data_IF_800332212672
#
_entry.id   IF_800332212672
#
_cell.length_a   1.000
_cell.length_b   1.000
_cell.length_c   1.000
_cell.angle_alpha   90.00
_cell.angle_beta   90.00
_cell.angle_gamma   90.00
#
_symmetry.space_group_name_H-M   'P 1'
#
loop_
_entity.id
_entity.type
_entity.pdbx_description
1 polymer ?
#
# COMPACT_ATOMS: atom_id res chain seq x y z
N UNK A 1 -66.47 8.72 65.59
CA UNK A 1 -67.53 8.70 64.83
C UNK A 1 -66.94 8.76 63.16
N UNK A 2 -67.26 7.31 62.33
CA UNK A 2 -67.27 6.86 60.94
C UNK A 2 -66.04 7.07 60.38
N UNK A 3 -65.44 5.84 59.48
CA UNK A 3 -64.68 5.28 58.74
C UNK A 3 -65.34 6.38 57.16
N UNK A 4 -63.90 6.44 56.80
CA UNK A 4 -63.92 6.67 55.18
C UNK A 4 -62.80 7.06 54.48
N UNK A 5 -62.69 5.95 53.32
CA UNK A 5 -61.24 6.02 52.56
C UNK A 5 -60.95 7.11 51.15
N UNK A 6 -59.96 7.55 51.19
CA UNK A 6 -59.64 7.82 49.53
C UNK A 6 -57.85 7.84 49.73
N UNK A 7 -57.14 6.84 48.53
CA UNK A 7 -56.49 6.88 47.60
C UNK A 7 -54.95 7.20 47.83
N UNK A 8 -54.06 6.43 47.63
CA UNK A 8 -52.68 6.24 47.27
C UNK A 8 -52.13 7.17 46.29
N UNK A 9 -50.94 7.05 46.03
CA UNK A 9 -50.08 7.62 44.92
C UNK A 9 -49.13 6.80 45.82
N UNK A 10 -48.63 5.72 45.38
CA UNK A 10 -46.87 4.89 45.41
C UNK A 10 -46.65 5.11 43.99
N UNK A 11 -45.21 5.44 43.97
CA UNK A 11 -44.37 5.63 42.71
C UNK A 11 -43.64 4.30 43.08
N UNK A 12 -43.93 3.16 42.36
CA UNK A 12 -42.99 2.18 42.26
C UNK A 12 -41.88 2.44 41.07
N UNK A 13 -40.41 2.47 41.57
CA UNK A 13 -39.81 2.12 40.50
C UNK A 13 -39.27 0.85 40.43
N UNK A 14 -40.13 -0.17 39.13
CA UNK A 14 -39.47 -1.58 39.19
C UNK A 14 -38.32 -1.19 38.70
N UNK A 15 -37.77 -2.37 39.92
CA UNK A 15 -36.33 -3.33 38.82
C UNK A 15 -36.51 -3.87 37.68
N UNK A 16 -36.32 -3.78 36.70
CA UNK A 16 -36.26 -4.88 35.27
C UNK A 16 -34.85 -5.53 35.01
N UNK A 17 -34.52 -6.46 35.81
CA UNK A 17 -33.46 -7.19 35.24
C UNK A 17 -33.68 -7.74 33.78
N UNK A 18 -33.19 -6.79 32.34
CA UNK A 18 -32.72 -7.84 31.30
C UNK A 18 -31.45 -8.44 30.92
N UNK A 19 -31.44 -9.64 31.15
CA UNK A 19 -30.22 -10.28 30.55
C UNK A 19 -29.93 -9.93 29.03
N UNK A 20 -28.69 -9.01 29.03
CA UNK A 20 -28.19 -8.99 27.41
C UNK A 20 -27.87 -10.17 27.61
N UNK A 21 -28.30 -10.86 26.98
CA UNK A 21 -27.60 -12.22 25.60
C UNK A 21 -27.42 -11.64 24.21
N UNK A 22 -26.37 -11.03 24.26
CA UNK A 22 -25.40 -10.50 22.93
C UNK A 22 -24.42 -10.41 22.94
N UNK A 23 -23.51 -12.19 22.96
CA UNK A 23 -21.96 -12.34 22.40
C UNK A 23 -22.47 -11.71 20.90
N UNK A 24 -20.91 -10.99 20.05
CA UNK A 24 -20.78 -11.18 18.37
C UNK A 24 -21.06 -9.78 18.18
N UNK A 25 -20.94 -8.47 18.34
CA UNK A 25 -19.81 -7.71 17.60
C UNK A 25 -19.51 -6.42 17.98
N UNK A 26 -18.21 -6.92 18.64
CA UNK A 26 -17.27 -5.68 19.06
C UNK A 26 -16.15 -5.44 17.59
N UNK A 27 -17.11 -4.92 16.33
CA UNK A 27 -16.25 -4.88 15.36
C UNK A 27 -15.06 -3.73 16.26
N UNK A 28 -14.03 -3.80 16.56
CA UNK A 28 -12.45 -3.00 16.71
C UNK A 28 -12.89 -2.10 15.95
N UNK A 29 -13.40 -1.16 15.52
CA UNK A 29 -12.94 0.00 14.49
C UNK A 29 -11.68 0.43 14.78
N UNK A 30 -10.45 -0.51 14.25
CA UNK A 30 -8.78 0.02 14.69
C UNK A 30 -8.89 1.14 13.76
N UNK A 31 -8.44 2.22 14.55
CA UNK A 31 -8.38 3.69 14.18
C UNK A 31 -6.83 3.66 13.74
N UNK A 32 -6.53 4.49 12.04
CA UNK A 32 -5.26 4.92 11.63
C UNK A 32 -4.46 5.62 12.73
N UNK A 33 -3.37 5.41 12.90
CA UNK A 33 -2.26 6.29 14.21
C UNK A 33 -2.43 8.13 13.60
N UNK A 34 -3.17 9.19 14.24
CA UNK A 34 -2.99 10.04 14.03
C UNK A 34 -1.59 10.48 13.83
N UNK A 35 -1.27 11.78 13.13
CA UNK A 35 0.00 12.25 12.43
C UNK A 35 0.56 12.41 14.29
N UNK A 36 0.12 13.19 15.17
CA UNK A 36 0.80 13.22 16.55
C UNK A 36 1.33 11.84 17.32
N UNK A 37 0.31 10.81 16.70
CA UNK A 37 0.64 9.78 17.94
C UNK A 37 2.23 9.37 17.04
N UNK A 38 2.08 9.26 15.57
CA UNK A 38 3.23 8.85 14.25
C UNK A 38 4.10 9.73 14.77
N UNK A 39 3.88 11.02 15.22
CA UNK A 39 5.31 11.41 15.81
C UNK A 39 5.67 11.17 17.19
N UNK A 40 4.92 10.58 17.78
CA UNK A 40 5.10 10.43 19.24
C UNK A 40 5.70 8.99 19.24
N UNK A 41 5.64 7.97 18.29
CA UNK A 41 6.45 6.90 18.18
C UNK A 41 7.71 7.32 17.44
N UNK A 42 7.89 7.61 16.74
CA UNK A 42 8.87 8.41 15.78
C UNK A 42 10.34 8.59 17.28
N UNK A 43 9.48 9.67 17.94
CA UNK A 43 10.13 10.69 19.20
C UNK A 43 11.00 9.24 20.17
N UNK A 44 9.77 8.26 20.23
CA UNK A 44 10.09 7.41 21.60
C UNK A 44 11.24 6.29 20.87
N UNK A 45 11.14 6.01 19.88
CA UNK A 45 11.73 4.88 19.18
C UNK A 45 13.33 4.91 18.75
N UNK A 46 13.51 6.72 18.76
CA UNK A 46 14.60 7.32 18.67
C UNK A 46 15.64 6.94 19.48
N UNK A 47 15.59 6.83 20.81
CA UNK A 47 16.49 6.62 21.72
C UNK A 47 16.76 5.01 21.95
N UNK A 48 15.67 3.97 21.03
CA UNK A 48 16.39 2.74 21.40
C UNK A 48 16.60 2.57 20.33
N UNK A 49 17.22 3.08 19.17
CA UNK A 49 17.91 3.02 17.73
C UNK A 49 19.52 3.35 18.08
N UNK A 50 19.69 4.88 19.09
CA UNK A 50 20.85 4.77 19.42
C UNK A 50 21.64 3.65 20.00
N UNK A 51 20.53 3.13 20.98
CA UNK A 51 21.11 1.99 21.74
C UNK A 51 21.61 0.93 20.41
N UNK A 52 20.97 0.48 19.54
CA UNK A 52 20.93 -0.18 18.78
C UNK A 52 22.36 -0.04 18.11
N UNK A 53 22.80 1.25 17.84
CA UNK A 53 23.80 1.64 17.05
C UNK A 53 24.61 0.90 17.47
N UNK A 54 24.84 0.92 18.78
CA UNK A 54 26.60 0.50 19.66
C UNK A 54 26.61 -0.89 19.99
N UNK A 55 26.13 -1.42 19.30
CA UNK A 55 26.22 -3.07 19.95
C UNK A 55 26.96 -3.95 18.69
N UNK A 56 27.55 -4.33 19.38
CA UNK A 56 28.33 -5.27 18.57
C UNK A 56 27.65 -6.28 17.17
N UNK A 57 26.95 -6.74 17.50
CA UNK A 57 26.19 -7.32 16.76
C UNK A 57 25.27 -6.22 15.08
N UNK A 58 25.07 -5.03 15.94
CA UNK A 58 24.70 -4.52 14.95
C UNK A 58 26.15 -3.56 14.54
N UNK A 59 26.78 -3.16 14.68
CA UNK A 59 28.07 -2.87 14.14
C UNK A 59 28.26 -4.06 12.86
N UNK A 60 28.18 -5.39 13.29
CA UNK A 60 28.57 -6.65 12.14
C UNK A 60 27.98 -6.21 11.05
N UNK A 61 26.63 -6.12 11.15
CA UNK A 61 25.34 -6.22 10.47
C UNK A 61 25.47 -5.10 9.79
N UNK A 62 26.38 -3.69 10.15
CA UNK A 62 26.50 -2.87 8.98
C UNK A 62 27.98 -2.76 8.16
N UNK A 63 28.76 -3.60 8.68
CA UNK A 63 29.83 -4.24 7.99
C UNK A 63 29.53 -4.94 6.73
N UNK A 64 28.58 -6.27 7.26
CA UNK A 64 28.12 -7.20 6.03
C UNK A 64 27.30 -6.30 5.13
N UNK A 65 26.61 -5.61 5.81
CA UNK A 65 25.27 -4.74 4.41
C UNK A 65 26.44 -3.72 3.28
N UNK A 66 27.77 -3.31 4.23
CA UNK A 66 28.71 -2.34 3.41
C UNK A 66 29.30 -3.22 2.01
N UNK A 67 29.87 -4.48 2.71
CA UNK A 67 30.42 -5.22 1.95
C UNK A 67 29.54 -5.79 1.15
N UNK A 68 28.55 -6.19 1.05
CA UNK A 68 27.04 -6.61 -0.02
C UNK A 68 27.19 -5.76 -0.69
N UNK A 69 26.91 -4.59 -0.48
CA UNK A 69 26.45 -3.47 -0.79
C UNK A 69 27.65 -3.02 -2.08
N UNK A 70 29.03 -2.55 -2.05
CA UNK A 70 29.56 -2.68 -2.35
C UNK A 70 30.18 -3.65 -3.61
N UNK A 71 30.06 -5.14 -3.10
CA UNK A 71 30.08 -6.13 -3.78
C UNK A 71 28.98 -6.45 -4.82
N UNK A 72 27.77 -5.82 -4.89
CA UNK A 72 26.62 -5.85 -5.64
C UNK A 72 27.11 -4.09 -7.08
N UNK A 73 27.35 -3.00 -6.11
CA UNK A 73 27.49 -2.46 -7.07
C UNK A 73 28.55 -2.55 -7.71
N UNK A 74 29.63 -3.40 -7.78
CA UNK A 74 31.16 -3.56 -8.19
C UNK A 74 30.50 -4.80 -9.45
N UNK A 75 30.44 -5.95 -9.25
CA UNK A 75 29.33 -6.53 -9.94
C UNK A 75 28.29 -6.17 -10.99
N UNK A 76 27.71 -5.13 -10.84
CA UNK A 76 26.71 -4.52 -12.04
C UNK A 76 27.17 -3.66 -12.47
N UNK A 77 28.19 -2.91 -12.31
CA UNK A 77 29.15 -1.76 -13.13
C UNK A 77 30.22 -2.90 -14.05
N UNK A 78 31.16 -4.36 -13.02
CA UNK A 78 31.55 -5.06 -14.59
C UNK A 78 30.72 -5.69 -15.28
N UNK A 79 29.32 -5.85 -15.24
CA UNK A 79 27.98 -6.53 -16.15
C UNK A 79 28.06 -5.72 -17.12
N UNK A 80 27.72 -4.68 -16.53
CA UNK A 80 27.60 -3.27 -17.77
C UNK A 80 28.94 -3.16 -18.26
N UNK A 81 30.05 -3.32 -18.58
CA UNK A 81 31.21 -3.15 -18.84
C UNK A 81 31.22 -4.29 -19.64
N UNK A 82 30.68 -5.74 -19.31
CA UNK A 82 31.00 -6.36 -20.25
C UNK A 82 29.99 -6.64 -21.19
N UNK A 83 28.52 -6.26 -20.86
CA UNK A 83 27.84 -5.84 -21.94
C UNK A 83 27.65 -5.26 -23.14
N UNK A 84 28.83 -3.80 -22.72
CA UNK A 84 29.49 -2.75 -23.78
C UNK A 84 30.44 -3.23 -24.28
N UNK A 85 31.00 -4.39 -23.98
CA UNK A 85 31.87 -5.14 -24.47
C UNK A 85 31.56 -5.96 -25.81
N UNK A 86 30.45 -6.51 -25.44
CA UNK A 86 29.59 -7.05 -26.62
C UNK A 86 29.05 -6.45 -27.52
N UNK A 87 28.48 -5.38 -27.84
CA UNK A 87 27.99 -4.29 -28.83
C UNK A 87 29.24 -3.90 -29.13
N UNK A 88 29.71 -3.54 -30.45
CA UNK A 88 31.17 -3.00 -30.72
C UNK A 88 30.49 -1.29 -30.93
N UNK A 89 31.97 -0.96 -30.70
CA UNK A 89 32.29 0.61 -31.08
C UNK A 89 31.53 1.91 -29.57
N UNK A 90 32.85 2.04 -29.31
CA UNK A 90 33.25 3.45 -29.16
C UNK A 90 34.17 3.89 -28.26
N UNK A 91 35.02 4.78 -28.28
CA UNK A 91 35.84 5.00 -27.68
C UNK A 91 35.72 6.02 -26.61
N UNK A 92 35.44 6.14 -25.49
CA UNK A 92 35.25 6.99 -24.40
C UNK A 92 35.97 6.58 -22.88
N UNK A 93 37.06 7.20 -22.46
CA UNK A 93 37.70 7.11 -20.87
C UNK A 93 37.03 8.50 -20.29
N UNK A 94 35.67 7.78 -19.15
CA UNK A 94 35.89 8.62 -18.09
C UNK A 94 35.35 7.49 -16.92
N UNK A 95 35.89 8.19 -15.37
CA UNK A 95 36.15 6.85 -14.68
C UNK A 95 35.32 6.77 -14.04
N UNK A 96 34.99 5.81 -12.73
CA UNK A 96 34.28 5.04 -12.03
C UNK A 96 34.68 5.45 -10.50
N UNK A 97 35.17 6.49 -10.75
CA UNK A 97 36.42 6.61 -9.67
C UNK A 97 36.21 7.09 -7.69
N UNK A 98 34.52 7.13 -7.53
CA UNK A 98 34.26 7.26 -6.25
C UNK A 98 34.49 5.91 -6.02
N UNK A 99 35.67 5.69 -4.86
CA UNK A 99 35.63 4.41 -4.46
C UNK A 99 34.60 3.27 -3.51
N UNK A 100 34.01 2.64 -3.45
CA UNK A 100 32.56 1.99 -3.23
C UNK A 100 32.66 2.54 -1.45
N UNK A 101 34.02 2.31 -0.98
CA UNK A 101 34.26 2.31 0.92
C UNK A 101 33.78 3.85 1.07
N UNK A 102 34.07 5.09 0.29
CA UNK A 102 33.50 6.16 0.27
C UNK A 102 31.68 6.38 0.36
N UNK A 103 31.83 5.76 -0.07
CA UNK A 103 30.25 5.77 -0.71
C UNK A 103 29.54 4.73 0.40
N UNK A 104 29.81 3.80 0.85
CA UNK A 104 29.06 3.18 1.90
C UNK A 104 30.48 3.65 3.45
N UNK A 105 30.91 4.85 3.53
CA UNK A 105 31.42 4.81 4.96
C UNK A 105 30.65 5.90 5.65
N UNK A 106 29.12 5.82 5.80
CA UNK A 106 28.70 6.75 6.51
C UNK A 106 27.80 5.88 7.48
N UNK A 107 28.01 6.50 8.37
CA UNK A 107 27.60 6.19 9.74
C UNK A 107 25.81 5.70 9.39
N UNK A 108 26.00 4.48 9.18
CA UNK A 108 24.35 3.98 9.37
C UNK A 108 23.35 3.75 10.71
N UNK A 109 22.89 5.39 10.77
CA UNK A 109 22.39 5.63 11.75
C UNK A 109 20.57 4.71 11.09
N UNK A 110 20.72 3.33 12.20
CA UNK A 110 18.97 3.06 12.20
C UNK A 110 18.27 4.39 12.54
N UNK A 111 17.39 5.08 11.49
CA UNK A 111 16.40 5.57 11.73
C UNK A 111 15.01 5.28 11.70
N UNK A 112 14.40 5.75 12.10
CA UNK A 112 12.60 5.05 12.15
C UNK A 112 12.38 5.91 11.19
N UNK A 113 11.54 5.31 10.35
CA UNK A 113 10.85 5.96 9.30
C UNK A 113 9.59 6.36 9.41
N UNK A 114 9.15 7.80 9.89
CA UNK A 114 8.04 7.83 10.66
C UNK A 114 7.17 7.65 9.81
N UNK A 115 5.64 6.72 10.16
CA UNK A 115 4.41 6.02 9.49
C UNK A 115 3.90 7.35 8.30
N UNK A 116 3.81 6.87 6.94
CA UNK A 116 3.09 7.55 5.83
C UNK A 116 1.87 7.01 5.73
N UNK A 117 0.83 8.06 4.21
CA UNK A 117 0.05 7.66 3.88
C UNK A 117 0.81 6.43 2.53
N UNK A 118 -0.25 5.46 2.25
CA UNK A 118 -0.55 4.53 1.59
C UNK A 118 -0.60 5.02 0.23
N UNK A 119 -1.16 6.11 0.24
CA UNK A 119 -1.76 7.02 -1.10
C UNK A 119 -2.93 5.91 -1.88
N UNK A 120 -3.40 6.87 -2.95
CA UNK A 120 -4.85 6.61 -3.40
C UNK A 120 -4.52 4.89 -4.20
N UNK A 121 -3.26 4.60 -4.35
CA UNK A 121 -2.80 3.53 -5.50
C UNK A 121 -2.16 2.40 -4.84
N UNK A 122 -2.53 1.96 -3.57
CA UNK A 122 -1.94 1.04 -2.91
C UNK A 122 -3.21 -0.34 -3.80
N UNK A 123 -2.39 -1.28 -4.27
CA UNK A 123 -2.79 -2.41 -4.24
C UNK A 123 -2.67 -3.53 -4.18
N UNK A 124 -3.72 -4.64 -3.28
CA UNK A 124 -3.55 -5.54 -2.01
C UNK A 124 -2.81 -6.91 -2.60
N UNK A 125 -1.97 -8.29 -2.19
CA UNK A 125 -1.94 -9.48 -2.75
C UNK A 125 -1.51 -9.60 -4.20
N UNK A 126 -0.15 -8.25 -4.20
CA UNK A 126 1.05 -8.20 -5.21
C UNK A 126 1.72 -9.82 -5.29
N UNK A 127 2.09 -9.64 -6.78
CA UNK A 127 3.51 -10.63 -7.10
C UNK A 127 4.24 -10.68 -6.22
N UNK A 128 5.13 -11.99 -5.50
CA UNK A 128 6.24 -11.51 -5.32
C UNK A 128 6.76 -12.31 -6.28
N UNK A 129 7.92 -11.25 -6.33
CA UNK A 129 8.70 -11.01 -7.09
C UNK A 129 9.95 -9.96 -6.85
N UNK A 130 11.05 -10.28 -7.49
CA UNK A 130 12.29 -9.56 -7.17
C UNK A 130 12.64 -8.55 -8.60
N UNK A 131 12.45 -8.75 -10.08
CA UNK A 131 12.28 -7.74 -10.97
C UNK A 131 10.58 -7.68 -11.03
N UNK A 132 10.39 -6.08 -10.89
CA UNK A 132 9.33 -5.28 -11.53
C UNK A 132 9.14 -4.68 -12.26
N UNK A 133 9.55 -4.78 -13.33
CA UNK A 133 9.78 -3.91 -14.58
C UNK A 133 9.27 -4.25 -15.34
N UNK A 134 8.57 -5.78 -15.34
CA UNK A 134 8.39 -5.87 -16.73
C UNK A 134 8.43 -5.29 -18.42
N UNK A 135 7.89 -5.04 -18.84
CA UNK A 135 8.04 -4.10 -20.16
C UNK A 135 8.28 -2.52 -20.13
N UNK A 136 7.94 -1.85 -18.73
CA UNK A 136 8.16 -0.43 -18.73
C UNK A 136 9.61 -0.22 -18.98
N UNK A 137 9.75 0.94 -19.78
CA UNK A 137 11.35 1.64 -20.24
C UNK A 137 11.50 2.67 -19.04
N UNK A 138 13.11 2.69 -19.20
CA UNK A 138 13.40 3.90 -18.23
C UNK A 138 14.68 3.45 -17.44
N UNK A 139 15.28 4.17 -16.25
CA UNK A 139 16.65 4.09 -16.05
C UNK A 139 16.55 2.65 -14.96
N UNK A 140 17.00 2.16 -15.77
CA UNK A 140 17.12 0.79 -14.13
C UNK A 140 17.32 1.14 -12.87
N UNK A 141 16.45 0.88 -12.23
CA UNK A 141 16.83 1.05 -10.76
C UNK A 141 16.99 -0.30 -9.96
N UNK A 142 18.17 -0.61 -8.96
CA UNK A 142 18.57 -1.64 -7.91
C UNK A 142 18.04 -1.10 -6.80
N UNK A 143 17.67 -1.76 -5.79
CA UNK A 143 16.73 -1.37 -4.44
C UNK A 143 17.30 -2.79 -3.84
N UNK A 144 18.01 -1.80 -2.54
CA UNK A 144 18.48 -2.73 -1.49
C UNK A 144 17.45 -1.72 -0.33
N UNK A 145 16.76 -2.76 0.38
CA UNK A 145 15.65 -1.89 1.35
C UNK A 145 16.09 -3.06 2.54
N UNK A 146 17.10 -2.50 3.92
CA UNK A 146 17.27 -3.31 5.02
C UNK A 146 16.09 -3.13 5.95
N UNK A 147 15.54 -3.71 6.34
CA UNK A 147 14.66 -3.93 7.35
C UNK A 147 15.44 -4.17 9.02
N UNK A 148 15.37 -3.91 10.04
CA UNK A 148 15.45 -3.52 11.40
C UNK A 148 14.52 -3.97 12.45
N UNK A 149 14.32 -4.45 13.41
CA UNK A 149 13.28 -4.64 14.61
C UNK A 149 13.97 -3.65 15.62
N UNK A 150 13.16 -2.44 15.84
CA UNK A 150 13.77 -1.74 16.45
C UNK A 150 13.70 -2.10 18.19
N UNK A 151 12.93 -2.90 18.59
CA UNK A 151 12.67 -3.64 19.98
C UNK A 151 14.06 -4.38 20.42
N UNK A 152 14.49 -4.97 19.31
CA UNK A 152 15.53 -6.07 19.69
C UNK A 152 16.60 -6.14 18.79
N UNK A 153 16.80 -4.75 17.73
CA UNK A 153 17.85 -4.61 17.40
C UNK A 153 18.31 -5.63 15.79
N UNK A 154 17.82 -6.54 15.62
CA UNK A 154 17.75 -7.36 14.74
C UNK A 154 17.72 -7.50 13.43
N UNK A 155 17.75 -7.94 12.68
CA UNK A 155 17.17 -8.21 11.27
C UNK A 155 16.09 -8.48 10.81
N UNK A 156 15.52 -7.82 10.65
CA UNK A 156 13.62 -8.72 10.32
C UNK A 156 13.72 -10.05 9.17
N UNK A 157 13.85 -10.77 9.29
CA UNK A 157 13.93 -12.28 8.28
C UNK A 157 11.90 -12.50 7.91
N UNK A 158 12.12 -12.60 6.46
CA UNK A 158 10.79 -12.74 5.94
C UNK A 158 9.53 -12.03 6.55
N UNK A 159 10.17 -10.61 6.07
CA UNK A 159 8.76 -9.75 6.11
C UNK A 159 8.80 -9.53 4.46
N UNK A 160 7.73 -9.54 4.33
CA UNK A 160 7.26 -9.23 2.59
C UNK A 160 7.56 -7.78 2.75
N UNK A 161 8.27 -7.31 2.03
CA UNK A 161 8.42 -5.37 1.17
C UNK A 161 7.61 -5.46 -0.09
N UNK A 162 6.50 -5.12 0.33
CA UNK A 162 5.59 -4.55 -0.64
C UNK A 162 6.37 -3.30 -1.38
N UNK A 163 6.68 -2.97 -2.59
CA UNK A 163 7.06 -1.52 -3.27
C UNK A 163 6.24 -1.92 -4.61
N UNK A 164 5.71 0.29 -4.67
CA UNK A 164 5.25 0.05 -5.87
C UNK A 164 5.98 2.06 -6.29
N UNK A 165 5.38 2.20 -7.21
CA UNK A 165 5.93 3.47 -8.42
C UNK A 165 5.12 3.68 -9.16
N UNK A 166 5.04 4.72 -9.47
CA UNK A 166 4.93 5.17 -10.82
C UNK A 166 5.51 4.94 -12.13
N UNK A 167 5.30 4.64 -13.29
CA UNK A 167 5.98 4.84 -14.52
C UNK A 167 7.30 6.04 -14.40
N UNK A 168 7.99 5.69 -15.53
CA UNK A 168 8.50 7.42 -16.03
C UNK A 168 7.73 8.56 -16.31
N UNK A 169 6.44 8.46 -16.74
CA UNK A 169 5.02 9.58 -17.12
C UNK A 169 4.64 9.74 -15.81
N UNK A 170 4.71 9.31 -14.86
CA UNK A 170 3.82 9.67 -13.59
C UNK A 170 2.29 8.44 -13.63
N UNK A 171 2.76 7.43 -13.75
CA UNK A 171 1.40 6.31 -14.35
C UNK A 171 1.45 5.51 -13.58
N UNK A 172 0.49 4.78 -12.29
CA UNK A 172 0.37 3.58 -11.88
C UNK A 172 -0.90 2.18 -12.50
N UNK A 173 0.29 1.17 -12.14
CA UNK A 173 -0.68 0.02 -12.98
C UNK A 173 -1.86 -0.08 -12.01
N UNK A 174 -2.61 -0.75 -12.51
CA UNK A 174 -3.75 -1.67 -11.44
C UNK A 174 -4.73 -0.47 -11.04
N UNK A 175 -4.15 0.59 -11.25
CA UNK A 175 -5.68 1.70 -10.93
C UNK A 175 -5.99 2.52 -12.10
N UNK A 176 -7.02 2.75 -12.28
CA UNK A 176 -7.48 4.29 -13.28
C UNK A 176 -8.46 5.12 -12.22
N UNK A 177 -7.44 6.54 -12.31
CA UNK A 177 -8.52 7.37 -11.66
C UNK A 177 -8.36 8.67 -12.27
N UNK A 178 -8.84 10.19 -12.14
CA UNK A 178 -8.82 11.14 -12.45
C UNK A 178 -7.39 12.01 -12.33
N UNK A 179 -6.66 11.54 -11.55
CA UNK A 179 -5.25 11.64 -10.73
C UNK A 179 -3.86 10.90 -11.64
N UNK A 180 -4.20 9.87 -12.14
CA UNK A 180 -3.44 8.38 -12.87
C UNK A 180 -3.34 8.44 -14.15
N UNK A 181 -2.88 9.72 -14.81
CA UNK A 181 -2.39 9.15 -16.31
C UNK A 181 -3.60 9.42 -17.30
N UNK A 182 -3.94 8.55 -17.96
CA UNK A 182 -5.39 8.22 -19.09
C UNK A 182 -6.47 7.55 -17.73
N UNK A 183 -7.30 8.39 -17.33
CA UNK A 183 -8.44 7.51 -16.59
C UNK A 183 -9.45 7.16 -18.22
N UNK A 184 -9.33 7.06 -18.94
CA UNK A 184 -10.59 6.64 -19.88
C UNK A 184 -9.98 5.43 -20.20
N UNK A 185 -8.68 4.80 -20.50
CA UNK A 185 -7.68 3.81 -20.02
C UNK A 185 -7.82 2.47 -19.64
N UNK A 186 -9.40 1.70 -19.38
CA UNK A 186 -9.44 0.61 -18.79
C UNK A 186 -8.63 -0.30 -18.73
N UNK A 187 -7.67 -0.90 -19.89
CA UNK A 187 -7.09 -1.80 -19.62
C UNK A 187 -5.70 -1.79 -18.81
N UNK A 188 -5.44 -0.13 -18.10
CA UNK A 188 -4.62 -0.29 -16.97
C UNK A 188 -4.79 -1.15 -15.67
N UNK A 189 -6.42 -1.27 -15.91
CA UNK A 189 -6.67 -2.25 -14.52
C UNK A 189 -6.09 -3.52 -14.22
N UNK A 190 -5.48 -4.23 -15.96
CA UNK A 190 -5.30 -5.45 -15.95
C UNK A 190 -3.55 -5.60 -15.60
N UNK A 191 -2.75 -4.10 -15.49
CA UNK A 191 -1.32 -4.02 -15.57
C UNK A 191 -0.79 -4.36 -14.39
N UNK A 192 0.05 -4.73 -13.95
CA UNK A 192 1.04 -5.06 -13.02
C UNK A 192 2.18 -4.66 -12.52
N UNK A 193 2.90 -3.71 -13.52
CA UNK A 193 4.30 -3.36 -13.65
C UNK A 193 4.74 -2.26 -12.48
N UNK A 194 5.57 -2.45 -11.90
CA UNK A 194 6.47 -1.45 -11.15
C UNK A 194 5.54 -1.93 -9.59
N UNK A 195 5.44 -2.72 -9.52
CA UNK A 195 4.93 -3.59 -8.40
C UNK A 195 5.07 -5.24 -7.65
N UNK A 196 5.87 -5.37 -6.42
CA UNK A 196 6.36 -6.34 -6.21
C UNK A 196 6.10 -6.49 -4.56
N UNK A 197 6.20 -8.04 -4.33
CA UNK A 197 6.53 -8.15 -2.90
C UNK A 197 7.83 -9.02 -2.87
N UNK A 198 8.73 -8.69 -2.10
CA UNK A 198 9.88 -9.36 -1.74
C UNK A 198 10.15 -9.47 -0.51
N UNK A 199 10.47 -11.04 -0.07
CA UNK A 199 11.00 -11.06 1.56
C UNK A 199 12.21 -10.92 1.65
N UNK A 200 12.29 -10.14 3.03
CA UNK A 200 13.62 -10.37 3.38
C UNK A 200 14.29 -11.39 4.04
N UNK A 201 15.46 -11.12 3.37
CA UNK A 201 16.43 -12.43 4.00
C UNK A 201 17.41 -12.37 5.28
N UNK A 202 18.13 -13.26 5.71
CA UNK A 202 18.90 -13.37 6.88
C UNK A 202 19.27 -12.08 7.63
N UNK A 203 20.01 -11.14 6.91
CA UNK A 203 20.51 -9.81 7.20
C UNK A 203 19.02 -8.71 7.07
N UNK A 204 17.46 -9.16 7.06
CA UNK A 204 16.66 -8.31 7.21
C UNK A 204 16.59 -7.26 5.54
N UNK A 205 17.37 -8.26 4.33
CA UNK A 205 17.27 -7.38 3.36
C UNK A 205 16.42 -7.95 1.99
N UNK A 206 15.83 -7.23 1.30
CA UNK A 206 15.08 -7.03 0.35
C UNK A 206 15.50 -6.42 -1.00
N UNK A 207 15.82 -7.43 -2.05
CA UNK A 207 16.52 -6.90 -3.44
C UNK A 207 15.71 -6.90 -4.24
N UNK A 208 15.60 -5.68 -5.11
CA UNK A 208 14.30 -5.66 -6.03
C UNK A 208 15.24 -4.92 -7.40
N UNK A 209 14.52 -5.45 -8.58
CA UNK A 209 14.99 -4.54 -9.81
C UNK A 209 13.82 -3.56 -10.13
N UNK A 210 13.73 -2.66 -10.35
CA UNK A 210 12.92 -1.69 -11.46
C UNK A 210 13.32 -1.00 -12.59
N UNK A 211 12.60 0.19 -12.66
CA UNK A 211 12.99 1.76 -13.27
C UNK A 211 12.71 2.84 -12.23
N UNK A 212 13.72 3.66 -12.24
CA UNK A 212 13.87 4.90 -11.83
C UNK A 212 12.15 5.16 -11.70
N UNK A 213 11.61 5.70 -10.47
CA UNK A 213 9.94 6.45 -10.51
C UNK A 213 9.91 7.59 -11.44
N UNK A 214 8.76 8.35 -12.33
CA UNK A 214 8.39 9.26 -12.82
C UNK A 214 7.60 9.82 -11.30
N UNK A 215 8.19 11.06 -11.91
CA UNK A 215 7.08 11.83 -11.22
C UNK A 215 5.47 12.20 -11.51
N UNK A 216 4.59 12.34 -11.14
CA UNK A 216 2.88 13.05 -11.16
C UNK A 216 2.88 14.01 -10.53
N UNK A 217 1.72 14.78 -11.41
CA UNK A 217 1.65 16.19 -10.44
C UNK A 217 1.23 16.62 -9.23
N UNK A 218 1.82 17.52 -8.73
CA UNK A 218 1.46 17.44 -7.10
C UNK A 218 2.54 16.56 -6.22
N UNK A 219 2.89 16.31 -6.80
CA UNK A 219 4.58 15.32 -5.90
C UNK A 219 5.55 15.04 -6.49
N UNK A 220 6.37 15.10 -5.42
CA UNK A 220 7.67 14.68 -5.95
C UNK A 220 8.21 13.57 -6.57
N UNK A 221 9.19 12.82 -6.94
CA UNK A 221 9.62 11.61 -7.06
C UNK A 221 9.47 10.46 -6.26
N UNK A 222 8.84 9.41 -6.01
CA UNK A 222 8.96 8.60 -4.75
C UNK A 222 8.69 7.53 -5.31
N UNK A 223 8.84 6.19 -4.15
CA UNK A 223 8.67 5.21 -4.01
C UNK A 223 7.86 4.97 -3.04
N UNK A 224 6.70 3.87 -2.79
CA UNK A 224 5.91 3.20 -1.68
C UNK A 224 6.30 2.04 -0.54
N UNK A 225 6.58 2.09 0.32
CA UNK A 225 6.96 0.79 1.19
C UNK A 225 5.46 -0.16 1.95
N UNK A 226 5.45 -0.98 2.00
CA UNK A 226 4.92 -1.66 3.36
C UNK A 226 5.30 -2.82 3.51
N UNK A 227 5.74 -2.85 4.99
CA UNK A 227 6.62 -3.97 5.65
C UNK A 227 5.11 -5.19 5.95
N UNK A 228 5.25 -6.46 5.33
CA UNK A 228 3.87 -7.17 5.72
C UNK A 228 4.18 -8.73 6.29
N UNK A 229 3.90 -8.61 7.35
CA UNK A 229 4.30 -10.20 7.98
C UNK A 229 3.49 -10.78 8.61
N UNK A 230 3.77 -12.42 8.97
CA UNK A 230 2.48 -13.05 9.26
C UNK A 230 1.22 -13.63 8.71
N UNK A 231 1.61 -13.58 7.45
CA UNK A 231 1.18 -13.66 6.38
C UNK A 231 1.16 -14.90 5.82
N UNK A 232 0.15 -15.80 4.46
CA UNK A 232 0.68 -17.03 4.01
C UNK A 232 0.97 -16.88 2.10
N UNK A 233 1.75 -17.39 1.83
CA UNK A 233 2.48 -17.16 0.60
C UNK A 233 1.04 -18.60 0.10
N UNK A 234 0.58 -17.68 -1.18
CA UNK A 234 0.24 -18.82 -2.19
C UNK A 234 0.59 -19.29 -3.48
N UNK A 235 -0.01 -20.43 -4.23
CA UNK A 235 0.39 -21.21 -4.73
C UNK A 235 0.64 -20.11 -6.22
N UNK A 236 -0.14 -19.36 -6.24
CA UNK A 236 -0.67 -18.17 -7.51
C UNK A 236 0.95 -17.22 -6.89
N UNK A 237 1.87 -17.58 -6.11
CA UNK A 237 2.69 -16.53 -6.23
C UNK A 237 2.09 -15.30 -5.60
N UNK A 238 1.11 -15.30 -5.12
CA UNK A 238 0.88 -14.06 -4.00
C UNK A 238 0.98 -14.19 -2.29
N UNK A 239 0.96 -13.03 -1.68
CA UNK A 239 0.84 -13.10 -0.24
C UNK A 239 -0.73 -12.60 0.39
N UNK A 240 -1.34 -13.22 1.43
CA UNK A 240 -2.57 -13.00 1.56
C UNK A 240 -2.33 -12.95 3.70
N UNK A 241 -3.29 -13.00 3.96
CA UNK A 241 -3.83 -12.97 5.29
C UNK A 241 -2.41 -12.69 6.01
N UNK A 242 -1.96 -11.13 5.90
CA UNK A 242 -0.65 -10.54 6.47
C UNK A 242 -1.14 -9.38 7.67
N UNK A 243 -0.55 -9.30 8.48
CA UNK A 243 -0.36 -7.77 9.22
C UNK A 243 0.72 -6.52 8.92
N UNK A 244 0.45 -5.56 8.75
CA UNK A 244 1.56 -4.71 8.60
C UNK A 244 1.97 -4.20 9.84
N UNK A 245 3.50 -4.09 9.23
CA UNK A 245 4.10 -3.46 10.68
C UNK A 245 4.47 -2.01 10.58
N UNK A 246 4.44 -1.45 9.13
CA UNK A 246 5.22 -0.35 8.48
C UNK A 246 4.32 -0.07 7.23
N UNK A 247 4.46 1.38 7.20
CA UNK A 247 3.59 2.04 5.65
C UNK A 247 5.02 3.24 5.87
N UNK A 248 5.10 3.24 4.41
CA UNK A 248 6.20 4.41 4.52
C UNK A 248 6.70 4.69 2.92
N UNK A 249 7.34 6.09 2.60
CA UNK A 249 7.87 6.26 1.48
C UNK A 249 9.03 6.76 1.11
N UNK A 250 10.09 5.98 0.28
CA UNK A 250 11.42 6.35 0.07
C UNK A 250 10.75 7.81 -0.95
N UNK A 251 12.20 8.66 -0.72
CA UNK A 251 12.55 9.55 -1.44
C UNK A 251 13.60 9.82 -2.11
N UNK A 252 14.21 10.30 -2.80
CA UNK A 252 15.50 10.59 -3.82
C UNK A 252 16.10 11.58 -3.84
N UNK A 253 17.23 12.38 -3.77
CA UNK A 253 17.59 13.62 -4.19
C UNK A 253 17.48 14.74 -5.33
N UNK A 254 17.56 15.62 -5.29
CA UNK A 254 17.11 16.42 -6.42
C UNK A 254 17.56 16.28 -7.52
N UNK A 255 19.10 16.56 -7.30
CA UNK A 255 20.26 16.17 -8.55
C UNK A 255 19.88 15.08 -9.12
N UNK A 256 19.68 13.92 -8.23
CA UNK A 256 19.65 12.53 -8.90
C UNK A 256 18.07 12.74 -9.68
N UNK A 257 16.99 13.32 -9.58
CA UNK A 257 15.65 13.23 -9.61
C UNK A 257 16.09 14.14 -11.61
N UNK A 258 16.70 15.36 -11.01
CA UNK A 258 16.96 16.45 -12.31
C UNK A 258 17.86 15.54 -13.84
N UNK A 259 18.74 14.83 -13.06
CA UNK A 259 19.48 13.93 -14.20
C UNK A 259 18.81 13.09 -14.80
N UNK A 260 17.73 12.01 -13.84
CA UNK A 260 16.92 11.04 -14.42
C UNK A 260 15.89 11.83 -15.41
N UNK A 261 15.38 12.71 -15.09
CA UNK A 261 14.25 13.62 -16.04
C UNK A 261 14.85 14.00 -17.08
N UNK A 262 16.09 14.37 -17.38
CA UNK A 262 16.85 14.91 -18.71
C UNK A 262 16.41 13.59 -19.86
N UNK A 263 16.42 12.04 -18.93
CA UNK A 263 16.62 11.08 -20.19
C UNK A 263 15.39 10.32 -20.68
N UNK A 264 15.35 10.40 -21.74
CA UNK A 264 14.14 9.22 -22.50
C UNK A 264 13.96 8.28 -21.66
N UNK A 265 12.38 8.01 -21.63
CA UNK A 265 11.67 8.63 -21.54
C UNK A 265 10.83 9.51 -20.45
N UNK A 266 11.52 10.04 -19.70
CA UNK A 266 11.13 10.92 -18.33
C UNK A 266 10.89 11.99 -19.21
N UNK A 267 11.66 12.38 -19.94
CA UNK A 267 12.01 13.83 -20.54
C UNK A 267 10.31 14.38 -21.36
N UNK A 268 9.81 13.03 -21.74
CA UNK A 268 8.35 13.00 -22.44
C UNK A 268 7.39 13.46 -20.89
N UNK A 269 7.58 13.39 -20.30
CA UNK A 269 6.51 13.49 -19.50
C UNK A 269 6.40 15.25 -19.20
N UNK A 270 4.74 15.76 -18.99
CA UNK A 270 4.51 17.01 -19.41
C UNK A 270 3.95 17.33 -17.90
N UNK A 271 3.63 16.50 -17.23
CA UNK A 271 3.57 16.65 -15.88
C UNK A 271 4.34 18.27 -15.14
N UNK A 272 3.87 18.52 -14.06
CA UNK A 272 4.51 19.67 -13.34
C UNK A 272 5.24 18.54 -11.94
N UNK A 273 6.27 19.44 -12.11
CA UNK A 273 7.67 18.57 -11.24
C UNK A 273 7.58 19.49 -10.19
N UNK A 274 7.07 18.43 -9.05
CA UNK A 274 6.90 19.47 -7.61
C UNK A 274 8.65 18.94 -7.12
N UNK A 275 9.42 19.94 -6.63
CA UNK A 275 10.38 19.32 -6.42
C UNK A 275 10.55 18.55 -4.95
N UNK A 276 11.10 18.14 -4.35
CA UNK A 276 11.30 17.43 -3.37
C UNK A 276 10.92 17.80 -1.93
N UNK A 277 12.31 19.03 -1.94
CA UNK A 277 11.74 20.13 -0.75
C UNK A 277 10.19 21.30 -0.39
N UNK A 278 9.50 21.30 -1.95
CA UNK A 278 8.39 21.54 -2.36
C UNK A 278 6.96 20.63 -1.81
N UNK A 279 7.43 19.00 -1.20
CA UNK A 279 6.15 17.92 -1.02
C UNK A 279 6.34 18.00 -0.04
N UNK A 280 4.85 17.96 0.15
CA UNK A 280 3.95 17.98 1.76
C UNK A 280 4.52 16.63 2.12
N UNK A 281 4.31 15.41 2.11
CA UNK A 281 4.65 13.90 2.17
C UNK A 281 6.19 13.85 2.80
N UNK A 282 6.84 14.97 1.78
CA UNK A 282 8.22 14.40 1.99
C UNK A 282 8.67 15.45 3.40
N UNK A 283 8.47 16.32 3.99
CA UNK A 283 7.89 17.31 4.80
C UNK A 283 7.64 16.73 5.95
N UNK A 284 6.59 15.88 6.04
CA UNK A 284 5.78 15.14 6.80
C UNK A 284 6.73 13.92 6.88
N UNK A 285 7.54 13.05 6.38
CA UNK A 285 8.87 12.27 6.49
C UNK A 285 9.60 12.37 7.38
N UNK A 286 10.56 14.04 6.88
CA UNK A 286 11.61 14.25 7.71
C UNK A 286 11.39 14.81 9.15
N UNK A 287 10.47 14.52 9.81
CA UNK A 287 9.92 14.04 11.36
C UNK A 287 11.14 13.53 11.91
N UNK A 288 11.17 13.65 13.61
CA UNK A 288 12.15 13.03 14.19
C UNK A 288 13.49 12.73 13.32
N UNK A 289 13.89 13.71 13.01
CA UNK A 289 15.84 13.38 12.31
C UNK A 289 15.78 11.83 11.07
N UNK A 290 14.63 11.65 10.94
CA UNK A 290 14.86 10.68 9.77
C UNK A 290 15.33 11.22 8.56
N UNK A 291 16.35 10.50 7.91
CA UNK A 291 16.28 11.10 6.04
C UNK A 291 15.88 10.04 5.73
N UNK A 292 14.70 10.29 5.13
CA UNK A 292 13.72 9.27 4.13
C UNK A 292 13.89 9.25 2.48
N UNK A 293 15.11 9.68 2.41
CA UNK A 293 16.28 9.93 1.07
C UNK A 293 16.89 8.63 0.78
N UNK A 294 16.53 7.92 -0.37
CA UNK A 294 17.83 6.74 -0.30
C UNK A 294 18.47 7.19 -0.76
N UNK A 295 20.13 6.41 -0.41
CA UNK A 295 21.71 6.60 -0.65
C UNK A 295 21.38 6.09 -1.85
N UNK A 296 22.33 6.61 -3.26
CA UNK A 296 22.61 5.87 -4.20
C UNK A 296 24.05 6.22 -4.79
N UNK A 297 24.37 4.82 -5.86
CA UNK A 297 25.15 4.76 -6.63
C UNK A 297 25.28 5.11 -7.80
N UNK A 298 25.80 5.73 -8.99
CA UNK A 298 25.44 5.37 -10.35
C UNK A 298 25.99 3.97 -10.71
N UNK A 299 25.69 3.74 -11.99
CA UNK A 299 26.43 2.36 -12.39
C UNK A 299 27.10 2.87 -13.55
N UNK A 300 27.35 4.03 -14.23
CA UNK A 300 28.02 4.39 -15.02
C UNK A 300 28.32 5.81 -14.90
N UNK A 301 28.56 6.65 -15.94
CA UNK A 301 29.40 7.98 -16.24
C UNK A 301 27.88 8.89 -15.90
N UNK A 302 26.48 8.62 -16.24
CA UNK A 302 25.40 9.21 -16.33
C UNK A 302 24.30 8.04 -15.87
N UNK A 303 23.08 8.86 -14.85
CA UNK A 303 21.83 8.34 -14.44
C UNK A 303 21.52 7.41 -15.56
N UNK A 304 21.67 7.46 -17.27
CA UNK A 304 21.34 6.45 -17.84
C UNK A 304 21.70 5.09 -17.63
N UNK A 305 22.68 5.13 -16.97
CA UNK A 305 23.48 3.88 -16.98
C UNK A 305 22.47 2.75 -15.89
N UNK A 306 21.93 3.40 -15.26
CA UNK A 306 21.57 2.67 -14.33
C UNK A 306 21.98 3.23 -12.82
N UNK A 307 20.60 2.69 -11.49
CA UNK A 307 20.89 3.79 -10.32
C UNK A 307 21.50 2.63 -9.30
N UNK A 308 21.57 1.98 -8.16
CA UNK A 308 21.76 1.04 -7.51
C UNK A 308 21.46 2.42 -6.12
N UNK A 309 20.05 2.34 -5.48
CA UNK A 309 19.55 2.90 -4.64
C UNK A 309 19.55 1.98 -3.13
N UNK A 310 19.65 2.62 -2.10
CA UNK A 310 19.52 1.65 -0.77
C UNK A 310 19.22 2.28 0.51
N UNK A 311 18.49 1.63 1.15
CA UNK A 311 18.27 2.18 2.63
C UNK A 311 17.97 1.25 3.29
N UNK A 312 18.05 1.91 5.07
CA UNK A 312 18.35 0.90 6.43
C UNK A 312 17.06 1.59 7.32
N UNK A 313 16.15 1.13 7.16
CA UNK A 313 14.72 1.44 8.45
C UNK A 313 14.94 0.50 9.31
N UNK A 314 14.23 1.57 10.37
CA UNK A 314 13.71 0.05 11.35
C UNK A 314 12.16 0.59 11.86
N UNK A 315 11.63 -1.06 11.86
CA UNK A 315 10.35 -0.64 12.52
C UNK A 315 10.17 -1.50 13.35
N UNK A 316 9.39 -1.39 13.83
CA UNK A 316 8.17 -1.95 15.20
C UNK A 316 6.82 -2.93 14.87
N UNK A 317 8.05 -3.95 15.42
CA UNK A 317 7.66 -5.37 14.64
C UNK A 317 6.12 -5.87 15.78
N UNK A 318 5.94 -4.76 16.88
CA UNK A 318 4.29 -5.11 17.75
C UNK A 318 3.30 -4.03 16.99
N UNK A 319 3.53 -3.38 16.27
CA UNK A 319 2.74 -2.34 15.27
C UNK A 319 1.99 -3.50 14.28
N UNK A 320 0.66 -2.82 14.03
CA UNK A 320 -0.42 -3.18 13.18
C UNK A 320 -1.05 -2.30 12.87
N UNK A 321 -0.53 -1.82 11.69
CA UNK A 321 -1.38 -0.76 10.68
C UNK A 321 -2.77 -1.54 10.01
N UNK A 322 -3.67 -0.58 9.74
CA UNK A 322 -4.63 -0.57 8.96
C UNK A 322 -4.26 0.09 7.41
N UNK A 323 -4.63 -0.33 6.38
CA UNK A 323 -4.15 0.12 5.80
C UNK A 323 -5.38 -0.18 4.32
N UNK A 324 -5.48 0.92 3.88
CA UNK A 324 -6.57 0.66 2.56
C UNK A 324 -6.58 0.71 1.33
N UNK A 325 -6.13 -0.54 1.08
CA UNK A 325 -5.76 -0.45 -0.50
C UNK A 325 -7.46 -0.31 -1.12
N UNK A 326 -7.07 0.22 -2.68
CA UNK A 326 -8.04 0.67 -3.84
C UNK A 326 -8.30 -0.88 -4.67
N UNK A 327 -7.83 -1.37 -4.36
CA UNK A 327 -7.95 -3.35 -5.29
C UNK A 327 -7.62 -3.86 -4.71
N UNK A 328 -7.42 -5.31 -5.09
CA UNK A 328 -6.68 -6.77 -4.98
C UNK A 328 -6.41 -7.10 -5.78
N UNK A 329 -5.31 -7.89 -6.18
CA UNK A 329 -4.90 -8.93 -7.39
C UNK A 329 -5.12 -10.31 -7.41
N UNK A 330 -6.01 -10.95 -6.47
CA UNK A 330 -5.94 -12.26 -5.83
C UNK A 330 -6.99 -13.01 -6.89
N UNK A 331 -6.07 -13.93 -8.09
CA UNK A 331 -6.61 -15.21 -8.67
C UNK A 331 -6.21 -15.20 -10.38
N UNK A 332 -5.87 -16.10 -10.34
CA UNK A 332 -6.06 -16.04 -11.92
C UNK A 332 -6.97 -16.95 -12.54
N UNK A 333 -7.35 -16.54 -13.65
CA UNK A 333 -8.73 -17.35 -14.33
C UNK A 333 -9.87 -15.95 -14.34
N UNK A 334 -11.09 -15.86 -14.87
CA UNK A 334 -12.13 -14.88 -14.80
C UNK A 334 -12.49 -14.48 -13.46
N UNK A 335 -12.27 -14.82 -12.49
CA UNK A 335 -12.13 -14.41 -10.88
C UNK A 335 -11.23 -14.04 -10.43
N UNK A 336 -10.01 -12.97 -11.54
CA UNK A 336 -9.38 -12.52 -11.22
C UNK A 336 -9.66 -10.64 -11.18
N UNK A 337 -10.92 -10.29 -11.49
CA UNK A 337 -11.41 -9.22 -11.50
C UNK A 337 -12.79 -8.74 -11.00
N UNK A 338 -13.09 -9.41 -9.56
CA UNK A 338 -13.96 -9.16 -8.71
C UNK A 338 -14.08 -8.37 -7.51
N UNK A 339 -13.18 -6.92 -7.36
CA UNK A 339 -13.21 -6.20 -6.00
C UNK A 339 -14.72 -5.90 -5.88
N UNK A 340 -15.80 -6.25 -7.16
CA UNK A 340 -17.20 -6.19 -6.86
C UNK A 340 -17.69 -7.10 -5.70
N UNK A 341 -17.13 -8.11 -5.50
CA UNK A 341 -17.17 -8.99 -4.30
C UNK A 341 -17.63 -8.91 -3.08
N UNK A 342 -16.39 -7.68 -2.69
CA UNK A 342 -15.90 -7.36 -1.63
C UNK A 342 -16.79 -5.56 -1.28
N UNK A 343 -17.17 -4.92 -2.59
CA UNK A 343 -17.92 -3.93 -2.55
C UNK A 343 -19.52 -3.38 -2.22
N UNK A 344 -20.19 -3.13 -1.05
CA UNK A 344 -20.98 -2.90 -0.62
C UNK A 344 -21.86 -2.49 -1.83
N UNK A 345 -22.96 -2.93 -2.21
CA UNK A 345 -24.25 -2.12 -3.21
C UNK A 345 -24.37 -0.46 -3.25
N UNK A 346 -24.19 0.28 -1.86
CA UNK A 346 -24.30 1.34 -1.54
C UNK A 346 -23.34 2.48 -2.32
N UNK A 347 -22.16 1.71 -2.01
CA UNK A 347 -21.01 2.32 -2.45
C UNK A 347 -21.19 2.81 -4.09
N UNK A 348 -21.61 2.53 -4.89
CA UNK A 348 -21.27 3.10 -6.47
C UNK A 348 -22.24 4.12 -6.52
N UNK A 349 -23.17 4.38 -5.66
CA UNK A 349 -23.83 5.77 -5.27
C UNK A 349 -22.55 6.50 -4.91
N UNK A 350 -21.99 6.96 -4.07
CA UNK A 350 -20.73 7.45 -3.96
C UNK A 350 -19.87 7.32 -4.87
N UNK A 351 -19.71 6.99 -5.99
CA UNK A 351 -19.25 7.46 -7.17
C UNK A 351 -19.64 7.37 -8.56
N UNK A 352 -21.10 8.01 -8.20
CA UNK A 352 -22.08 7.92 -9.05
C UNK A 352 -21.82 7.10 -10.65
N UNK A 353 -21.42 5.74 -10.42
CA UNK A 353 -21.50 4.72 -10.92
C UNK A 353 -22.39 3.62 -11.79
N UNK A 354 -23.60 3.69 -12.23
CA UNK A 354 -24.51 2.91 -13.00
C UNK A 354 -23.88 1.38 -12.77
N UNK A 355 -22.85 1.62 -13.82
CA UNK A 355 -22.15 0.49 -14.62
C UNK A 355 -21.64 -0.34 -13.49
N UNK A 356 -20.67 0.31 -12.02
CA UNK A 356 -20.14 -0.45 -10.76
C UNK A 356 -21.42 -1.00 -10.58
N UNK A 357 -22.87 -0.26 -10.15
CA UNK A 357 -23.91 -1.56 -9.27
C UNK A 357 -24.30 -2.28 -10.36
N UNK A 358 -24.15 -2.10 -11.55
CA UNK A 358 -25.01 -3.44 -12.20
C UNK A 358 -24.00 -4.60 -12.51
N UNK A 359 -22.66 -4.09 -12.44
CA UNK A 359 -21.72 -5.47 -11.87
C UNK A 359 -21.30 -6.21 -10.84
N UNK A 360 -21.80 -5.35 -9.37
CA UNK A 360 -21.94 -5.60 -8.20
C UNK A 360 -23.16 -6.66 -8.38
N UNK A 361 -24.15 -6.31 -8.91
CA UNK A 361 -25.72 -6.79 -9.00
C UNK A 361 -25.43 -8.36 -9.71
N UNK A 362 -25.01 -8.16 -10.93
CA UNK A 362 -24.85 -9.42 -11.79
C UNK A 362 -23.63 -10.75 -10.77
N UNK A 363 -22.85 -10.32 -10.42
CA UNK A 363 -21.55 -10.96 -9.32
C UNK A 363 -22.90 -11.45 -8.27
N UNK A 364 -23.47 -10.84 -7.84
CA UNK A 364 -24.86 -11.65 -6.52
C UNK A 364 -25.24 -12.32 -7.35
N UNK A 365 -25.93 -12.20 -8.14
CA UNK A 365 -27.28 -13.33 -8.63
C UNK A 365 -26.31 -14.06 -8.67
N UNK A 366 -25.36 -14.64 -9.03
CA UNK A 366 -24.49 -16.34 -9.70
C UNK A 366 -24.88 -16.63 -8.12
N UNK A 367 -25.50 -16.52 -7.05
CA UNK A 367 -25.84 -17.19 -5.80
C UNK A 367 -27.28 -17.35 -5.27
N UNK A 368 -28.21 -16.68 -5.83
CA UNK A 368 -29.61 -16.68 -6.27
C UNK A 368 -30.22 -18.34 -5.91
N UNK A 369 -29.62 -18.70 -6.66
CA UNK A 369 -30.05 -20.18 -7.04
C UNK A 369 -28.94 -21.50 -5.83
N UNK A 370 -28.38 -21.14 -5.64
CA UNK A 370 -27.31 -21.75 -4.44
C UNK A 370 -27.76 -22.14 -3.17
N UNK A 371 -28.93 -23.32 -3.23
CA UNK A 371 -29.13 -24.28 -2.57
C UNK A 371 -28.41 -24.73 -1.69
N UNK A 372 -27.33 -25.20 -2.11
CA UNK A 372 -26.68 -25.70 -1.68
C UNK A 372 -25.00 -25.16 -0.87
N UNK A 373 -25.44 -25.30 0.65
CA UNK A 373 -24.19 -24.43 1.23
C UNK A 373 -23.21 -24.92 1.40
N UNK A 374 -22.15 -25.43 0.19
CA UNK A 374 -20.82 -25.64 0.66
C UNK A 374 -20.25 -24.85 1.27
N UNK A 375 -20.21 -24.78 2.97
CA UNK A 375 -19.95 -24.78 4.26
C UNK A 375 -17.78 -24.64 3.68
N UNK A 376 -17.28 -24.61 2.54
CA UNK A 376 -16.00 -24.46 2.37
C UNK A 376 -15.60 -23.19 1.41
N UNK A 377 -16.81 -22.52 0.87
CA UNK A 377 -16.67 -21.09 0.01
C UNK A 377 -16.70 -20.39 0.82
N UNK A 378 -15.60 -19.29 0.19
CA UNK A 378 -15.55 -18.10 1.27
C UNK A 378 -16.43 -16.79 1.17
N UNK A 379 -16.60 -16.52 2.16
CA UNK A 379 -17.63 -15.02 2.75
C UNK A 379 -17.12 -14.17 1.58
N UNK A 380 -18.10 -13.46 1.17
CA UNK A 380 -18.30 -12.09 -0.02
C UNK A 380 -19.36 -11.33 0.31
N UNK A 381 -19.45 -10.15 0.11
CA UNK A 381 -20.58 -9.12 0.01
C UNK A 381 -21.85 -9.68 -0.58
N UNK A 382 -21.58 -9.87 -2.26
CA UNK A 382 -22.38 -10.25 -3.47
C UNK A 382 -23.31 -11.54 -2.45
N UNK A 383 -22.65 -12.59 -2.17
CA UNK A 383 -23.26 -13.87 -1.34
C UNK A 383 -24.41 -13.50 -0.25
N UNK A 384 -23.73 -12.36 0.51
CA UNK A 384 -24.94 -12.06 1.44
C UNK A 384 -26.12 -11.12 0.81
N UNK A 385 -25.99 -10.01 -0.23
CA UNK A 385 -26.76 -9.57 -0.75
C UNK A 385 -27.95 -10.73 -1.63
N UNK A 386 -27.67 -11.38 -2.06
CA UNK A 386 -28.28 -12.64 -2.51
C UNK A 386 -29.34 -13.44 -1.41
N UNK A 387 -28.47 -13.56 -0.55
CA UNK A 387 -28.91 -14.57 0.32
C UNK A 387 -29.39 -14.17 1.67
N UNK A 388 -28.61 -13.41 2.09
CA UNK A 388 -29.39 -12.62 3.68
C UNK A 388 -30.25 -11.39 3.56
N UNK A 389 -31.34 -11.36 4.16
CA UNK A 389 -32.86 -10.78 4.20
C UNK A 389 -32.13 -9.20 5.15
N UNK A 390 -31.11 -9.18 5.77
CA UNK A 390 -30.73 -8.28 6.83
C UNK A 390 -30.18 -7.81 6.13
N UNK A 391 -28.98 -7.97 5.61
CA UNK A 391 -27.86 -7.21 4.90
C UNK A 391 -28.76 -6.71 3.61
N UNK A 392 -29.24 -7.60 2.67
CA UNK A 392 -30.19 -7.07 1.66
C UNK A 392 -30.96 -5.40 1.91
N UNK A 393 -31.64 -5.50 2.68
CA UNK A 393 -32.89 -4.54 3.42
C UNK A 393 -31.51 -3.46 3.58
N UNK A 394 -30.55 -3.86 4.50
CA UNK A 394 -29.42 -2.54 4.60
C UNK A 394 -29.05 -1.88 3.70
N UNK A 395 -28.19 -3.12 2.62
CA UNK A 395 -28.21 -2.54 1.59
C UNK A 395 -29.30 -1.32 0.60
N UNK A 396 -30.10 -2.22 0.29
CA UNK A 396 -31.11 -1.03 0.01
C UNK A 396 -31.19 0.38 0.67
N UNK A 397 -31.07 0.51 1.36
CA UNK A 397 -31.98 1.85 2.78
C UNK A 397 -30.70 2.63 2.09
N UNK A 398 -29.47 2.46 2.77
CA UNK A 398 -28.15 3.05 2.28
C UNK A 398 -27.69 3.13 1.07
N UNK A 399 -28.42 2.52 0.38
CA UNK A 399 -28.34 2.83 -1.39
C UNK A 399 -29.40 3.81 -1.86
N UNK A 400 -30.75 3.93 -0.94
CA UNK A 400 -31.26 5.00 -1.65
C UNK A 400 -31.08 6.59 -0.96
N UNK A 401 -30.48 6.21 0.47
CA UNK A 401 -30.24 7.43 1.33
C UNK A 401 -29.13 8.24 0.25
N UNK A 402 -27.64 7.20 -0.10
CA UNK A 402 -26.80 8.01 -1.10
C UNK A 402 -27.33 8.76 -2.26
N UNK A 403 -28.06 7.76 -3.18
CA UNK A 403 -28.48 8.14 -4.22
C UNK A 403 -29.62 9.69 -4.39
N UNK A 404 -30.47 9.38 -3.19
CA UNK A 404 -31.19 10.19 -3.28
C UNK A 404 -30.19 11.84 -2.87
N UNK A 405 -28.81 11.97 -2.15
CA UNK A 405 -28.38 13.07 -1.72
C UNK A 405 -27.78 13.42 -3.27
N UNK A 406 -27.66 12.10 -4.25
CA UNK A 406 -26.81 12.51 -5.31
C UNK A 406 -27.70 13.33 -6.64
N UNK A 407 -28.95 13.05 -6.17
CA UNK A 407 -30.24 13.62 -7.00
C UNK A 407 -30.13 12.98 -8.78
N UNK A 408 -29.85 11.39 -8.79
CA UNK A 408 -29.18 10.98 -9.63
C UNK A 408 -30.54 9.91 -9.98
N UNK A 409 -31.68 10.12 -11.00
CA UNK A 409 -32.38 9.62 -11.15
C UNK A 409 -32.90 8.28 -11.66
N UNK A 410 -31.46 7.95 -12.40
CA UNK A 410 -31.48 6.61 -13.09
C UNK A 410 -30.87 5.53 -12.36
N UNK A 411 -29.98 6.03 -10.92
CA UNK A 411 -29.57 5.15 -10.06
C UNK A 411 -30.89 4.68 -9.21
N UNK A 412 -31.65 5.78 -8.78
CA UNK A 412 -32.78 5.50 -8.10
C UNK A 412 -33.42 4.27 -8.84
N UNK A 413 -33.96 4.66 -10.26
CA UNK A 413 -34.79 3.70 -10.95
C UNK A 413 -34.01 2.08 -10.71
N UNK A 414 -32.99 2.32 -11.03
CA UNK A 414 -32.23 0.85 -10.73
C UNK A 414 -32.20 0.20 -9.20
N UNK A 415 -32.07 1.22 -8.38
CA UNK A 415 -32.23 0.10 -7.15
C UNK A 415 -33.65 -0.02 -7.07
N UNK A 416 -34.67 0.73 -7.25
CA UNK A 416 -36.04 0.12 -6.96
C UNK A 416 -36.45 -0.91 -8.07
N UNK A 417 -35.74 -0.99 -9.16
CA UNK A 417 -36.44 -2.22 -9.87
C UNK A 417 -35.86 -3.22 -9.60
N UNK A 418 -34.79 -3.81 -8.99
CA UNK A 418 -34.18 -4.21 -8.35
C UNK A 418 -34.52 -5.11 -7.09
N UNK A 419 -34.91 -4.17 -6.36
CA UNK A 419 -35.23 -4.67 -4.20
C UNK A 419 -36.88 -4.66 -5.04
N UNK A 420 -37.56 -4.97 -5.44
CA UNK A 420 -39.25 -4.81 -5.85
C UNK A 420 -39.64 -4.72 -4.06
N UNK A 421 -39.12 -6.16 -3.47
CA UNK A 421 -39.59 -6.56 -2.86
C UNK A 421 -39.19 -6.00 -1.39
N UNK A 422 -38.70 -5.00 -1.43
CA UNK A 422 -38.49 -4.45 -0.10
C UNK A 422 -38.93 -3.30 0.07
N UNK A 423 -39.02 -2.87 1.46
CA UNK A 423 -40.11 -1.84 1.22
C UNK A 423 -38.97 -0.40 2.29
N UNK A 424 -39.31 0.68 2.55
CA UNK A 424 -38.36 2.11 2.83
C UNK A 424 -38.69 2.32 3.95
N UNK A 425 -37.56 2.01 5.42
CA UNK A 425 -38.29 1.68 6.65
C UNK A 425 -37.98 2.99 7.09
N UNK A 426 -38.79 3.98 6.97
CA UNK A 426 -38.43 5.11 7.75
C UNK A 426 -37.72 4.77 9.09
N UNK A 427 -36.44 5.70 9.19
CA UNK A 427 -36.02 5.83 10.58
C UNK A 427 -36.90 6.76 11.58
N UNK A 428 -36.96 5.59 12.92
CA UNK A 428 -37.73 6.04 13.91
C UNK A 428 -36.98 6.77 14.60
#
# INVERSE_FOLDING_TARGET
>A
MVKTATVLVATAIAACTLFDSSSAHQELTRRALSTDQRKLFAQTTQASLTICSTTESSRKLQERAVARREATVRKLREERLQRRLNDHESDLKVTVDTASSVLFDGETTFIVEPELTEGPYYVRGELIRTDMREKQTGVTMYVDVQVINVNDCKPVKNMYVDLWHANATGVYSGVVASTNGNSADQSNLQNTFLRGVTPTDEDGVAEMISIFPGHYAGRTTHAHFIGNYGGTVLSNKTYSGASVAHVGQFFFEQDLIDAVEAVTPYSTNKQTLTTTASDKIYKEALGNNYDPIMNYALLGSSANDGVFVWISLAVDMTAEQDVKAVSTLAGSGEAAFNSSVELPLHRPGRFNSLKLLQRIWDSSEKYVDDTISNADEPWTLCKYIATDKHYRQYQFTLSLLEIVELKNIEMLRWVVERFQDLKVLAKR
#
